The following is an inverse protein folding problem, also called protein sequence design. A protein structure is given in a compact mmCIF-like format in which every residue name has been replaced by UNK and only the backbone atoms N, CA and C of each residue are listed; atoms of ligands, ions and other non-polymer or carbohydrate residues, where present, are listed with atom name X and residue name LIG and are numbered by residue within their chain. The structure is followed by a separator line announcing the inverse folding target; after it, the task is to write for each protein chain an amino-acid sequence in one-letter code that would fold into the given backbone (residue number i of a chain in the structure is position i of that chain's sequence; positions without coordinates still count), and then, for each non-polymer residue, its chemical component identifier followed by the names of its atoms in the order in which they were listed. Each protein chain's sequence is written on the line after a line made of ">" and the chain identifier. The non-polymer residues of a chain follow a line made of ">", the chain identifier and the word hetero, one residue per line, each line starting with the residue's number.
data_IF_024547704492
#
_entry.id   IF_024547704492
#
_cell.length_a   1.000
_cell.length_b   1.000
_cell.length_c   1.000
_cell.angle_alpha   90.00
_cell.angle_beta   90.00
_cell.angle_gamma   90.00
#
_symmetry.space_group_name_H-M   'P 1'
#
loop_
_entity.id
_entity.type
_entity.pdbx_description
1 polymer ?
#
# COMPACT_ATOMS: atom_id res chain seq x y z
N UNK A 1 -47.89 1.85 31.56
CA UNK A 1 -47.52 2.43 30.47
C UNK A 1 -46.25 2.59 30.27
N UNK A 2 -45.73 3.29 31.37
CA UNK A 2 -44.44 4.26 30.78
C UNK A 2 -43.14 3.96 30.72
N UNK A 3 -42.59 2.00 30.99
CA UNK A 3 -41.25 1.49 31.19
C UNK A 3 -40.87 1.40 30.10
N UNK A 4 -41.92 0.51 29.25
CA UNK A 4 -41.12 -0.02 27.69
C UNK A 4 -40.56 0.49 26.89
N UNK A 5 -40.99 2.03 27.27
CA UNK A 5 -40.17 3.37 26.22
C UNK A 5 -38.83 3.96 26.68
N UNK A 6 -38.21 3.85 27.53
CA UNK A 6 -37.11 3.67 28.01
C UNK A 6 -36.02 2.94 27.78
N UNK A 7 -36.28 1.93 27.64
CA UNK A 7 -35.72 0.88 27.31
C UNK A 7 -34.90 0.66 25.67
N UNK A 8 -36.33 1.06 24.97
CA UNK A 8 -35.79 1.15 23.89
C UNK A 8 -35.35 2.59 23.07
N UNK A 9 -35.13 3.35 23.65
CA UNK A 9 -34.08 4.84 23.58
C UNK A 9 -32.88 4.62 24.24
N UNK A 10 -32.54 3.64 25.06
CA UNK A 10 -30.72 3.10 25.37
C UNK A 10 -30.66 2.60 24.42
N UNK A 11 -31.28 1.70 23.73
CA UNK A 11 -30.53 0.81 22.69
C UNK A 11 -29.91 1.73 21.48
N UNK A 12 -31.05 2.45 21.42
CA UNK A 12 -31.12 3.67 19.96
C UNK A 12 -29.34 4.35 20.29
N UNK A 13 -29.23 4.78 21.15
CA UNK A 13 -28.29 6.05 21.63
C UNK A 13 -26.79 5.14 21.97
N UNK A 14 -26.56 3.70 22.28
CA UNK A 14 -25.54 2.75 22.07
C UNK A 14 -25.27 2.31 20.46
N UNK A 15 -26.05 2.25 19.94
CA UNK A 15 -26.08 1.71 18.94
C UNK A 15 -25.31 2.95 18.06
N UNK A 16 -25.81 4.14 17.73
CA UNK A 16 -24.71 5.83 17.04
C UNK A 16 -23.72 5.78 17.81
N UNK A 17 -23.81 5.63 19.07
CA UNK A 17 -21.96 5.84 19.41
C UNK A 17 -21.35 5.01 19.15
N UNK A 18 -21.79 3.81 19.00
CA UNK A 18 -20.81 2.34 18.21
C UNK A 18 -20.74 2.82 16.75
N UNK A 19 -22.10 2.82 15.83
CA UNK A 19 -21.81 3.15 14.37
C UNK A 19 -21.06 4.65 13.72
N UNK A 20 -20.81 5.97 14.53
CA UNK A 20 -20.19 6.79 14.41
C UNK A 20 -18.65 6.52 14.64
N UNK A 21 -18.22 5.36 15.36
CA UNK A 21 -16.60 5.46 15.31
C UNK A 21 -16.30 4.37 14.59
N UNK A 22 -17.43 4.02 13.36
CA UNK A 22 -16.43 2.69 12.32
C UNK A 22 -16.22 3.67 11.25
N UNK A 23 -16.11 4.75 11.15
CA UNK A 23 -15.32 5.18 10.43
C UNK A 23 -14.23 4.40 9.81
N UNK A 24 -14.33 3.42 9.00
CA UNK A 24 -13.25 2.83 9.03
C UNK A 24 -12.27 3.57 7.77
N UNK A 25 -11.26 3.00 7.87
CA UNK A 25 -9.92 3.79 7.21
C UNK A 25 -10.25 2.98 6.19
N UNK A 26 -10.65 3.75 4.79
CA UNK A 26 -10.44 3.17 3.52
C UNK A 26 -9.34 3.39 2.29
N UNK A 27 -8.69 1.81 2.52
CA UNK A 27 -7.59 1.53 1.76
C UNK A 27 -8.46 1.68 0.43
N UNK A 28 -7.11 2.42 -0.77
CA UNK A 28 -7.74 2.83 -1.83
C UNK A 28 -6.34 1.91 -2.40
N UNK A 29 -7.21 0.85 -4.07
CA UNK A 29 -6.74 0.10 -4.47
C UNK A 29 -6.84 0.82 -5.73
N UNK A 30 -5.73 1.31 -6.43
CA UNK A 30 -5.56 1.13 -7.99
C UNK A 30 -5.13 0.82 -9.13
N UNK A 31 -5.76 0.58 -9.93
CA UNK A 31 -5.05 -0.68 -10.97
C UNK A 31 -5.08 0.46 -12.30
N UNK A 32 -4.35 0.43 -13.26
CA UNK A 32 -3.74 1.16 -14.25
C UNK A 32 -2.60 0.54 -15.23
N UNK A 33 -2.57 1.45 -16.08
CA UNK A 33 -1.03 0.82 -17.17
C UNK A 33 -0.30 1.88 -17.90
N UNK A 34 0.99 2.15 -17.49
CA UNK A 34 1.76 3.27 -18.17
C UNK A 34 2.80 2.47 -19.41
N UNK A 35 2.69 3.13 -20.75
CA UNK A 35 3.31 2.24 -21.65
C UNK A 35 4.66 3.53 -22.04
N UNK A 36 5.65 2.86 -22.16
CA UNK A 36 7.10 3.75 -22.58
C UNK A 36 7.81 3.02 -23.86
N UNK A 37 8.61 3.91 -24.58
CA UNK A 37 9.41 3.49 -25.55
C UNK A 37 10.85 4.29 -25.31
N UNK A 38 11.65 3.76 -25.91
CA UNK A 38 13.00 4.51 -25.60
C UNK A 38 14.15 3.80 -25.42
N UNK A 39 15.43 3.93 -24.97
CA UNK A 39 16.84 2.86 -25.14
C UNK A 39 17.31 2.91 -23.72
N UNK A 40 17.97 2.24 -23.66
CA UNK A 40 19.22 1.77 -21.82
C UNK A 40 20.06 2.09 -22.31
N UNK A 41 20.99 2.85 -22.37
CA UNK A 41 22.29 3.12 -22.43
C UNK A 41 23.19 1.97 -21.85
N UNK A 42 23.73 1.39 -22.61
CA UNK A 42 24.95 0.16 -21.84
C UNK A 42 26.49 1.07 -21.90
N UNK A 43 26.44 1.91 -21.58
CA UNK A 43 27.66 2.84 -22.32
C UNK A 43 28.93 2.71 -20.75
N UNK A 44 28.62 1.97 -19.64
CA UNK A 44 29.65 2.38 -18.73
C UNK A 44 30.16 0.88 -18.68
N UNK A 45 30.83 0.04 -18.58
CA UNK A 45 30.82 -1.14 -18.47
C UNK A 45 32.64 -1.16 -17.35
N UNK A 46 32.46 -1.88 -16.96
CA UNK A 46 33.54 -2.51 -15.87
C UNK A 46 34.72 -3.55 -16.45
N UNK A 47 33.67 -4.61 -16.91
CA UNK A 47 34.15 -5.23 -17.49
C UNK A 47 33.50 -6.03 -18.97
N UNK A 48 33.04 -5.47 -19.45
CA UNK A 48 32.41 -5.72 -20.63
C UNK A 48 31.23 -6.86 -20.40
N UNK A 49 31.01 -6.88 -19.37
CA UNK A 49 29.75 -8.09 -19.23
C UNK A 49 28.75 -7.49 -17.90
N UNK A 50 29.17 -6.34 -17.15
CA UNK A 50 28.06 -5.36 -16.37
C UNK A 50 28.24 -4.20 -16.67
N UNK A 51 26.89 -3.12 -16.43
CA UNK A 51 26.79 -2.20 -17.03
C UNK A 51 26.22 -1.87 -15.64
N UNK A 52 26.23 -0.27 -15.73
CA UNK A 52 25.51 0.76 -14.63
C UNK A 52 25.45 1.84 -15.29
N UNK A 53 23.81 2.33 -15.30
CA UNK A 53 23.46 3.85 -15.63
C UNK A 53 22.14 4.39 -15.25
N UNK A 54 21.66 5.15 -15.49
CA UNK A 54 20.47 5.98 -15.17
C UNK A 54 19.92 6.43 -16.97
N UNK A 55 18.16 5.96 -16.57
CA UNK A 55 17.63 6.81 -17.70
C UNK A 55 16.47 6.92 -17.34
N UNK A 56 15.69 8.18 -17.64
CA UNK A 56 14.69 8.45 -17.65
C UNK A 56 13.34 7.95 -18.82
N UNK A 57 12.63 7.42 -18.99
CA UNK A 57 11.46 6.79 -19.88
C UNK A 57 10.22 8.15 -19.59
N UNK A 58 9.53 8.46 -20.34
CA UNK A 58 8.45 9.26 -20.36
C UNK A 58 7.44 9.34 -21.23
N UNK A 59 6.31 9.02 -20.93
CA UNK A 59 5.04 9.02 -21.89
C UNK A 59 3.99 10.69 -22.56
N UNK A 60 5.01 11.48 -21.59
CA UNK A 60 3.81 12.88 -21.48
C UNK A 60 3.25 13.12 -20.35
N UNK A 61 2.34 11.97 -19.79
CA UNK A 61 1.82 12.10 -18.62
C UNK A 61 2.23 11.68 -17.15
N UNK A 62 3.74 10.82 -17.11
CA UNK A 62 4.03 10.03 -16.60
C UNK A 62 5.95 9.91 -16.70
N UNK A 63 6.71 10.17 -15.71
CA UNK A 63 8.03 9.54 -15.89
C UNK A 63 8.32 8.44 -15.22
N UNK A 64 9.50 7.47 -15.50
CA UNK A 64 9.75 6.68 -15.16
C UNK A 64 11.67 6.67 -15.09
N UNK A 65 11.99 6.89 -13.82
CA UNK A 65 13.33 6.90 -13.61
C UNK A 65 13.98 5.53 -12.80
N UNK A 66 14.86 5.20 -14.14
CA UNK A 66 16.23 3.92 -13.38
C UNK A 66 17.14 4.29 -12.86
N UNK A 67 18.04 3.72 -12.05
CA UNK A 67 19.20 3.65 -11.57
C UNK A 67 19.34 1.96 -11.68
N UNK A 68 20.38 1.74 -12.98
CA UNK A 68 20.14 0.05 -12.89
C UNK A 68 21.95 -0.51 -12.71
N UNK A 69 21.66 -1.42 -12.52
CA UNK A 69 22.53 -2.54 -13.19
C UNK A 69 22.31 -3.52 -13.66
N UNK A 70 22.67 -3.76 -15.27
CA UNK A 70 23.09 -4.90 -16.10
C UNK A 70 23.96 -6.19 -16.23
N UNK A 71 23.61 -7.36 -16.12
CA UNK A 71 24.52 -8.06 -15.81
C UNK A 71 24.28 -9.44 -17.44
N UNK A 72 25.59 -9.62 -18.08
CA UNK A 72 25.39 -10.31 -18.70
C UNK A 72 25.51 -11.80 -18.29
N UNK A 73 24.44 -12.62 -18.34
CA UNK A 73 24.91 -14.07 -17.90
C UNK A 73 25.28 -15.21 -18.63
N UNK A 74 25.41 -14.54 -20.18
CA UNK A 74 25.95 -15.73 -21.02
C UNK A 74 27.08 -15.04 -22.01
N UNK A 75 27.30 -15.34 -22.25
CA UNK A 75 28.65 -14.48 -23.00
C UNK A 75 27.77 -13.82 -24.62
N UNK A 76 26.89 -14.68 -24.82
CA UNK A 76 25.53 -14.46 -25.50
C UNK A 76 24.55 -13.48 -24.93
N UNK A 77 24.39 -12.48 -24.66
CA UNK A 77 23.25 -11.77 -25.53
C UNK A 77 22.24 -11.14 -24.15
N UNK A 78 21.83 -12.10 -22.77
CA UNK A 78 21.18 -12.31 -22.33
C UNK A 78 21.56 -11.04 -21.06
N UNK A 79 20.77 -9.87 -20.80
CA UNK A 79 21.31 -9.49 -19.54
C UNK A 79 19.78 -9.29 -18.60
N UNK A 80 20.43 -9.62 -17.61
CA UNK A 80 19.27 -9.36 -16.04
C UNK A 80 19.45 -7.68 -15.58
N UNK A 81 18.87 -6.80 -16.24
CA UNK A 81 18.26 -5.24 -15.34
C UNK A 81 18.02 -5.65 -14.50
N UNK A 82 18.35 -5.07 -13.02
CA UNK A 82 17.94 -4.47 -11.92
C UNK A 82 18.63 -3.44 -11.02
N UNK A 83 17.57 -2.64 -9.84
CA UNK A 83 18.20 -1.71 -9.64
C UNK A 83 17.02 -0.88 -9.26
N UNK A 84 16.97 0.59 -9.01
CA UNK A 84 16.19 1.37 -8.25
C UNK A 84 15.24 2.31 -8.70
N UNK A 85 14.24 2.40 -9.19
CA UNK A 85 13.44 3.45 -9.90
C UNK A 85 12.85 4.29 -8.89
N UNK A 86 12.36 5.66 -9.75
CA UNK A 86 11.82 6.35 -9.25
C UNK A 86 10.90 7.03 -10.34
N UNK A 87 9.30 7.23 -9.64
CA UNK A 87 7.73 7.39 -10.97
C UNK A 87 7.38 8.68 -10.67
N UNK A 88 7.21 9.74 -11.73
CA UNK A 88 6.02 10.25 -11.42
C UNK A 88 6.91 11.57 -10.35
N UNK A 89 7.99 11.22 -10.06
CA UNK A 89 8.69 12.64 -8.86
C UNK A 89 9.91 13.18 -10.16
N UNK A 90 9.74 14.36 -9.66
CA UNK A 90 11.38 15.50 -10.03
C UNK A 90 12.34 14.79 -9.66
N UNK A 91 13.69 15.01 -9.32
CA UNK A 91 15.00 14.64 -9.42
C UNK A 91 15.24 14.38 -7.85
N UNK A 92 14.21 13.46 -7.11
CA UNK A 92 14.10 13.00 -5.36
C UNK A 92 14.33 11.72 -5.63
N UNK A 93 15.17 11.14 -4.94
CA UNK A 93 15.63 9.77 -4.37
C UNK A 93 15.08 8.79 -4.75
N UNK A 94 15.34 7.31 -5.38
CA UNK A 94 14.92 5.98 -5.39
C UNK A 94 13.83 5.49 -4.60
N UNK A 95 12.84 5.26 -5.12
CA UNK A 95 11.94 4.59 -4.26
C UNK A 95 11.46 3.77 -4.27
N UNK A 96 11.79 2.41 -5.23
CA UNK A 96 11.42 1.11 -5.17
C UNK A 96 12.39 0.39 -6.29
N UNK A 97 12.20 -1.17 -5.94
CA UNK A 97 12.96 -1.59 -6.74
C UNK A 97 12.79 -2.50 -8.03
N UNK A 98 13.33 -2.91 -9.05
CA UNK A 98 12.80 -3.65 -9.87
C UNK A 98 13.57 -4.72 -10.28
N UNK A 99 13.51 -5.47 -11.47
CA UNK A 99 13.97 -6.54 -12.22
C UNK A 99 13.16 -7.01 -13.43
N UNK A 100 14.04 -6.97 -14.74
CA UNK A 100 13.99 -7.47 -15.56
C UNK A 100 14.97 -8.27 -16.67
N UNK A 101 14.83 -9.21 -17.44
CA UNK A 101 15.68 -9.65 -18.73
C UNK A 101 15.34 -9.12 -19.59
N UNK A 102 16.23 -9.19 -20.19
CA UNK A 102 16.55 -7.97 -21.83
C UNK A 102 17.77 -9.32 -22.38
N UNK A 103 16.87 -9.95 -23.04
CA UNK A 103 17.38 -10.30 -24.54
C UNK A 103 17.95 -9.58 -25.99
N UNK A 104 19.12 -9.40 -25.68
CA UNK A 104 19.58 -8.53 -26.90
C UNK A 104 19.42 -9.15 -28.32
N UNK A 105 19.63 -8.73 -29.75
CA UNK A 105 19.87 -9.23 -30.79
C UNK A 105 20.53 -9.72 -30.85
N UNK A 106 22.13 -10.47 -31.71
CA UNK A 106 23.24 -10.58 -32.26
C UNK A 106 23.79 -9.97 -32.98
N UNK A 107 24.87 -8.88 -32.36
CA UNK A 107 25.23 -8.03 -33.28
C UNK A 107 25.87 -8.46 -34.69
N UNK A 108 26.36 -9.75 -34.55
CA UNK A 108 26.75 -10.62 -36.05
C UNK A 108 26.05 -11.00 -37.22
N UNK A 109 24.82 -11.79 -36.24
CA UNK A 109 23.67 -12.64 -36.95
C UNK A 109 22.87 -11.17 -37.68
N UNK A 110 22.18 -11.39 -38.96
CA UNK A 110 21.34 -10.46 -39.07
C UNK A 110 19.95 -10.60 -38.22
N UNK A 111 19.23 -10.22 -37.68
CA UNK A 111 18.03 -10.26 -36.98
C UNK A 111 16.99 -11.20 -38.10
N UNK A 112 16.74 -12.47 -37.56
CA UNK A 112 15.67 -13.51 -38.11
C UNK A 112 14.65 -12.60 -38.15
N UNK A 113 14.21 -12.31 -38.93
CA UNK A 113 12.42 -11.79 -39.04
C UNK A 113 11.14 -12.23 -38.59
N UNK A 114 11.54 -13.54 -38.41
CA UNK A 114 10.60 -14.36 -37.37
C UNK A 114 10.52 -13.73 -35.95
N UNK A 115 11.95 -13.20 -35.37
CA UNK A 115 12.34 -12.64 -34.20
C UNK A 115 12.27 -10.98 -34.22
N UNK A 116 11.35 -10.54 -34.74
CA UNK A 116 11.96 -8.76 -34.94
C UNK A 116 11.51 -7.91 -33.41
N UNK A 117 11.28 -9.08 -32.70
CA UNK A 117 10.84 -8.61 -31.19
C UNK A 117 11.17 -9.81 -30.01
N UNK A 118 12.02 -9.27 -29.05
CA UNK A 118 12.21 -9.81 -28.24
C UNK A 118 11.50 -9.71 -27.06
N UNK A 119 10.84 -10.48 -26.31
CA UNK A 119 9.75 -10.07 -25.33
C UNK A 119 10.84 -10.06 -24.31
N UNK A 120 10.61 -8.89 -23.30
CA UNK A 120 10.48 -8.37 -22.32
C UNK A 120 9.63 -8.18 -20.82
N UNK A 121 10.21 -9.22 -19.68
CA UNK A 121 9.39 -9.17 -18.60
C UNK A 121 10.06 -9.03 -17.50
N UNK A 122 9.36 -8.13 -16.15
CA UNK A 122 9.86 -8.47 -15.32
C UNK A 122 9.00 -7.32 -13.97
N UNK A 123 8.93 -6.81 -13.11
CA UNK A 123 8.79 -6.39 -12.06
C UNK A 123 8.99 -5.45 -10.99
N UNK A 124 8.23 -4.11 -10.88
CA UNK A 124 8.62 -3.05 -9.64
C UNK A 124 7.99 -3.15 -8.13
N UNK A 125 8.81 -2.79 -7.67
CA UNK A 125 8.18 -3.05 -5.70
C UNK A 125 8.47 -2.13 -5.33
N UNK A 126 7.39 -1.29 -4.43
CA UNK A 126 7.77 -0.57 -3.47
C UNK A 126 6.74 -0.87 -2.25
N UNK A 127 7.62 -0.43 -1.42
CA UNK A 127 6.54 -1.00 0.21
C UNK A 127 7.24 0.58 1.48
N UNK A 128 5.69 1.07 1.44
CA UNK A 128 6.26 2.20 2.69
C UNK A 128 5.75 1.35 3.83
N UNK A 129 6.60 1.06 4.86
CA UNK A 129 6.16 0.26 6.12
C UNK A 129 6.06 1.18 7.08
N UNK A 130 5.57 1.34 8.06
CA UNK A 130 6.26 2.30 9.42
C UNK A 130 5.31 0.91 10.72
N UNK A 131 6.13 1.23 11.64
CA UNK A 131 6.28 0.71 12.92
C UNK A 131 4.97 1.49 13.56
N UNK A 132 4.01 0.76 14.11
CA UNK A 132 2.81 1.69 14.49
C UNK A 132 3.75 1.65 16.21
N UNK A 133 2.72 2.23 17.04
CA UNK A 133 2.88 1.95 18.76
C UNK A 133 2.95 0.78 19.19
N UNK A 134 2.38 0.24 18.91
CA UNK A 134 2.01 -1.22 19.34
C UNK A 134 2.67 -2.42 18.96
N UNK A 135 3.78 -1.49 17.99
CA UNK A 135 4.91 -2.65 17.68
C UNK A 135 4.31 -3.32 16.09
N UNK A 136 3.38 -3.30 15.60
CA UNK A 136 2.97 -3.94 14.65
C UNK A 136 3.44 -3.14 13.33
N UNK A 137 4.07 -3.98 11.94
CA UNK A 137 4.57 -2.88 11.16
C UNK A 137 2.95 -3.69 9.96
N UNK A 138 2.59 -2.01 9.64
CA UNK A 138 1.76 -1.63 8.73
C UNK A 138 2.21 -0.68 7.43
N UNK A 139 2.16 -1.37 6.05
CA UNK A 139 2.14 -1.00 5.11
C UNK A 139 0.99 0.54 4.16
N UNK A 140 1.67 1.42 4.83
CA UNK A 140 0.95 2.25 4.20
C UNK A 140 0.61 3.21 3.02
N UNK A 141 1.74 2.67 2.09
CA UNK A 141 1.48 2.68 0.58
C UNK A 141 1.99 1.62 0.02
N UNK A 142 1.76 0.97 -1.19
CA UNK A 142 2.51 0.33 -1.91
C UNK A 142 2.38 0.16 -3.22
N UNK A 143 3.63 -0.42 -3.83
CA UNK A 143 3.77 -0.07 -5.91
C UNK A 143 3.75 -1.86 -5.54
N UNK A 144 2.71 -2.06 -7.09
CA UNK A 144 3.45 -3.13 -7.67
C UNK A 144 3.70 -2.96 -9.08
N UNK A 145 4.48 -3.08 -9.93
CA UNK A 145 4.14 -3.06 -11.75
C UNK A 145 4.51 -4.75 -12.39
N UNK A 146 3.79 -4.93 -13.15
CA UNK A 146 4.20 -5.70 -13.97
C UNK A 146 4.60 -5.56 -14.98
N UNK A 147 6.20 -5.52 -15.77
CA UNK A 147 6.46 -5.19 -16.86
C UNK A 147 6.16 -6.37 -18.01
N UNK A 148 5.73 -5.94 -19.33
CA UNK A 148 5.60 -6.35 -20.24
C UNK A 148 6.29 -5.93 -21.67
N UNK A 149 7.23 -6.05 -22.14
CA UNK A 149 7.18 -5.47 -23.37
C UNK A 149 8.34 -5.94 -24.36
N UNK A 150 8.52 -5.78 -25.77
CA UNK A 150 9.39 -6.03 -26.55
C UNK A 150 10.55 -4.83 -26.48
N UNK A 151 12.15 -5.88 -26.64
CA UNK A 151 13.25 -4.65 -27.56
C UNK A 151 13.14 -5.10 -29.49
N UNK A 152 13.33 -4.02 -29.64
CA UNK A 152 13.13 -3.78 -31.44
C UNK A 152 14.58 -4.24 -31.39
N UNK A 153 15.30 -4.94 -33.25
CA UNK A 153 16.53 -5.06 -33.55
C UNK A 153 17.08 -4.05 -33.40
N UNK A 154 16.64 -2.45 -33.20
CA UNK A 154 18.03 -1.68 -33.06
C UNK A 154 17.85 -1.00 -31.72
N UNK A 155 17.69 -2.08 -30.53
CA UNK A 155 17.52 -2.08 -29.48
C UNK A 155 16.68 -1.03 -28.66
N UNK A 156 15.73 -0.53 -29.29
CA UNK A 156 14.50 0.23 -28.83
C UNK A 156 14.05 -0.56 -28.18
N UNK A 157 13.54 -0.36 -26.76
CA UNK A 157 12.57 -0.61 -25.68
C UNK A 157 11.46 -0.30 -25.94
N UNK A 158 10.14 -1.10 -25.69
CA UNK A 158 8.85 -0.85 -25.69
C UNK A 158 8.57 -1.48 -24.84
N UNK A 159 7.30 -1.16 -24.14
CA UNK A 159 6.94 -1.76 -22.72
C UNK A 159 6.10 -1.01 -22.03
N UNK A 160 5.04 -1.38 -21.32
CA UNK A 160 4.21 -1.50 -20.38
C UNK A 160 4.08 -2.35 -19.44
N UNK A 161 3.39 -0.70 -18.19
CA UNK A 161 3.84 -1.76 -16.73
C UNK A 161 2.18 -1.75 -16.48
N UNK A 162 2.00 -3.09 -15.91
CA UNK A 162 0.56 -3.18 -15.03
C UNK A 162 0.92 -2.53 -13.57
N UNK A 163 0.46 -1.26 -13.02
CA UNK A 163 0.41 -0.89 -11.90
C UNK A 163 -0.59 -1.51 -10.78
N UNK A 164 -0.49 -2.00 -9.99
CA UNK A 164 -1.32 -1.93 -8.84
C UNK A 164 -0.77 -0.80 -7.83
N UNK A 165 -1.61 0.37 -6.94
CA UNK A 165 -0.92 0.83 -6.48
C UNK A 165 -2.19 0.75 -4.89
N UNK A 166 -1.56 0.36 -4.06
CA UNK A 166 -2.45 0.59 -2.60
C UNK A 166 -1.90 1.62 -1.78
N UNK A 167 -2.78 2.40 -1.23
CA UNK A 167 -2.62 3.67 -0.84
C UNK A 167 -3.81 3.05 0.93
N UNK A 168 -3.16 3.40 1.82
CA UNK A 168 -4.01 3.67 3.06
C UNK A 168 -3.88 4.73 3.79
N UNK A 169 -5.05 5.58 4.07
CA UNK A 169 -4.92 7.10 4.59
C UNK A 169 -4.81 6.69 6.00
N UNK A 170 -3.42 7.85 5.70
CA UNK A 170 -2.81 8.04 7.04
C UNK A 170 -3.61 8.25 8.22
N UNK A 171 -4.62 9.22 8.30
CA UNK A 171 -5.92 10.04 9.13
C UNK A 171 -5.98 8.68 9.97
N UNK A 172 -6.25 7.49 10.08
CA UNK A 172 -6.72 6.52 10.80
C UNK A 172 -5.64 5.97 11.70
N UNK A 173 -4.54 6.69 12.30
CA UNK A 173 -4.28 5.97 13.66
C UNK A 173 -4.95 7.33 14.60
N UNK A 174 -6.29 6.51 14.28
CA UNK A 174 -7.14 6.53 16.13
C UNK A 174 -6.65 6.87 16.97
N UNK A 175 -5.81 7.04 18.19
CA UNK A 175 -5.12 6.78 19.52
C UNK A 175 -6.28 5.57 19.74
N UNK A 176 -5.72 4.85 19.83
CA UNK A 176 -6.58 4.03 21.52
C UNK A 176 -6.92 4.92 22.39
N UNK A 177 -8.44 5.16 23.05
CA UNK A 177 -9.23 6.02 23.76
C UNK A 177 -8.40 5.94 24.59
N UNK A 178 -7.92 7.16 25.40
CA UNK A 178 -6.89 7.25 26.75
C UNK A 178 -7.23 6.09 27.83
N UNK A 179 -6.83 5.65 28.47
CA UNK A 179 -7.22 5.14 29.71
C UNK A 179 -8.18 5.39 31.02
N UNK A 180 -8.04 7.31 30.64
CA UNK A 180 -9.05 7.99 31.42
C UNK A 180 -10.24 7.99 31.03
N UNK A 181 -10.63 7.62 29.46
CA UNK A 181 -11.95 7.72 28.80
C UNK A 181 -12.54 6.65 29.23
N UNK A 182 -11.61 4.94 29.39
CA UNK A 182 -12.23 3.88 29.59
C UNK A 182 -12.74 3.77 31.25
N UNK A 183 -11.64 4.79 32.08
CA UNK A 183 -12.17 4.67 33.61
C UNK A 183 -13.23 5.51 33.83
N UNK A 184 -13.13 6.46 33.11
CA UNK A 184 -14.36 7.67 33.19
C UNK A 184 -15.58 6.98 33.13
N UNK A 185 -15.85 6.00 31.34
CA UNK A 185 -17.01 5.44 31.20
C UNK A 185 -17.76 3.99 31.85
N UNK A 186 -16.38 3.68 32.87
CA UNK A 186 -16.33 2.59 33.44
C UNK A 186 -16.65 2.94 35.08
N UNK A 187 -16.91 3.92 35.63
CA UNK A 187 -16.65 4.76 36.61
C UNK A 187 -19.01 5.04 36.59
N UNK A 188 -19.02 5.35 35.33
CA UNK A 188 -20.18 6.03 34.99
C UNK A 188 -21.09 4.90 35.01
N UNK A 189 -20.89 3.31 34.11
CA UNK A 189 -21.53 2.75 34.49
C UNK A 189 -22.01 2.11 35.57
N UNK A 190 -20.97 1.85 36.54
CA UNK A 190 -21.04 1.31 38.21
C UNK A 190 -21.72 2.48 38.78
N UNK A 191 -21.74 3.51 38.24
CA UNK A 191 -23.05 4.74 38.99
C UNK A 191 -24.30 4.77 39.09
N UNK A 192 -24.30 3.96 37.70
CA UNK A 192 -26.03 3.82 37.15
C UNK A 192 -26.15 2.70 38.17
N UNK A 193 -25.36 1.34 37.60
CA UNK A 193 -25.70 0.13 38.64
C UNK A 193 -26.31 0.55 39.87
N UNK A 194 -25.70 1.27 40.80
CA UNK A 194 -25.23 1.30 42.05
C UNK A 194 -26.81 2.51 42.37
N UNK A 195 -27.24 3.31 41.47
CA UNK A 195 -28.52 4.17 41.38
C UNK A 195 -29.82 2.81 41.19
N UNK A 196 -29.50 2.04 40.29
CA UNK A 196 -30.59 1.23 40.06
C UNK A 196 -31.08 0.22 41.48
N UNK A 197 -30.05 -0.05 41.99
CA UNK A 197 -30.02 -0.99 43.17
C UNK A 197 -30.82 0.10 44.19
N UNK A 198 -30.29 1.63 44.59
CA UNK A 198 -31.00 2.17 45.83
C UNK A 198 -32.39 2.18 45.48
N UNK A 199 -33.66 1.94 44.21
CA UNK A 199 -34.59 2.37 43.85
C UNK A 199 -35.51 0.94 44.36
N UNK A 200 -34.92 -0.13 44.06
CA UNK A 200 -35.21 -1.26 44.61
C UNK A 200 -35.28 -1.81 45.83
N UNK A 201 -34.56 -0.93 46.97
CA UNK A 201 -34.65 -1.24 48.15
C UNK A 201 -36.20 -1.11 48.61
N UNK A 202 -36.77 -2.13 49.13
CA UNK A 202 -38.06 -2.54 50.02
C UNK A 202 -37.80 -1.28 50.78
N UNK A 203 -39.02 -0.23 50.81
CA UNK A 203 -39.36 0.34 52.08
C UNK A 203 -40.05 -0.41 53.07
N UNK A 204 -39.54 -0.40 53.98
CA UNK A 204 -39.66 -1.42 55.77
C UNK A 204 -40.98 -1.14 55.49
N UNK A 205 -42.01 -1.91 56.24
CA UNK A 205 -42.82 -1.70 56.85
C UNK A 205 -42.98 -1.11 58.13
N UNK A 206 -43.84 -0.08 58.30
CA UNK A 206 -44.18 0.48 59.58
C UNK A 206 -45.11 -0.72 60.22
N UNK A 207 -44.84 -1.28 61.66
CA UNK A 207 -45.53 -2.05 62.22
C UNK A 207 -46.43 -0.92 62.61
N UNK A 208 -47.59 -0.96 62.97
CA UNK A 208 -48.80 -0.75 63.42
C UNK A 208 -48.40 -1.33 64.62
N UNK A 209 -48.20 -0.58 65.79
CA UNK A 209 -48.96 -1.32 67.19
C UNK A 209 -49.93 -0.49 67.83
N UNK A 210 -50.86 -1.30 67.70
CA UNK A 210 -52.15 -0.74 68.52
C UNK A 210 -52.13 -1.49 69.56
N UNK A 211 -51.94 -0.82 71.15
CA UNK A 211 -52.47 -1.04 72.22
C UNK A 211 -53.93 -0.72 72.02
#
# INVERSE_FOLDING_TARGET
>A
MCIKQIKRRMAGLSALIFTFMSLSAEAKIEQFQESYTGYLPMEYSLDGVYYVGEHTFSNGSATLTLYYEALSLLQDQLYVVFGSYSRNQGLSLPLGQFDFSLSAPDPITPPDPAFNALPIAGSFYFQDILMMPDGQLEVFYSEFGLLKGFLSPQNALSFTIDWTIYTRDRRTLVPAPPTTWLFGTGLIFLAWVAFRRQRQAPAWPIANMHF
#
